data_IF_146814428807
#
_entry.id   IF_146814428807
#
_cell.length_a   1.000
_cell.length_b   1.000
_cell.length_c   1.000
_cell.angle_alpha   90.00
_cell.angle_beta   90.00
_cell.angle_gamma   90.00
#
_symmetry.space_group_name_H-M   'P 1'
#
loop_
_entity.id
_entity.type
_entity.pdbx_description
1 polymer ?
#
# COMPACT_ATOMS: atom_id res chain seq x y z
N UNK A 1 -8.66 6.13 7.59
CA UNK A 1 -8.22 4.64 7.35
C UNK A 1 -7.83 4.84 5.83
N UNK A 2 -6.73 3.77 5.59
CA UNK A 2 -6.25 3.85 4.40
C UNK A 2 -5.49 2.30 3.27
N UNK A 3 -6.18 2.12 2.46
CA UNK A 3 -5.40 1.02 1.92
C UNK A 3 -5.30 0.93 0.26
N UNK A 4 -4.33 1.33 -0.06
CA UNK A 4 -3.84 1.70 -1.20
C UNK A 4 -3.88 0.25 -1.80
N UNK A 5 -4.46 0.45 -3.43
CA UNK A 5 -3.63 -1.05 -4.56
C UNK A 5 -2.09 -0.56 -4.79
N UNK A 6 -1.22 -1.80 -5.29
CA UNK A 6 0.02 -1.97 -5.73
C UNK A 6 0.33 -1.37 -6.95
N UNK A 7 -0.86 -0.66 -7.41
CA UNK A 7 -0.08 0.50 -8.69
C UNK A 7 -0.36 0.37 -9.74
N UNK A 8 -0.81 -1.06 -9.91
CA UNK A 8 -0.28 -2.34 -11.39
C UNK A 8 -1.93 -1.90 -12.14
N UNK A 9 -2.25 -1.66 -13.45
CA UNK A 9 -3.00 -1.64 -14.10
C UNK A 9 -3.69 -3.18 -14.78
N UNK A 10 -4.97 -2.91 -14.54
CA UNK A 10 -5.71 -4.25 -15.30
C UNK A 10 -5.97 -4.59 -16.73
N UNK A 11 -5.17 -5.41 -17.12
CA UNK A 11 -5.03 -5.86 -18.40
C UNK A 11 -6.75 -6.29 -18.94
N UNK A 12 -7.62 -6.23 -18.98
CA UNK A 12 -8.95 -7.27 -18.88
C UNK A 12 -8.65 -8.45 -19.96
N UNK A 13 -7.66 -7.78 -21.45
CA UNK A 13 -8.07 -8.83 -22.29
C UNK A 13 -6.30 -10.32 -22.16
N UNK A 14 -5.91 -10.10 -21.44
CA UNK A 14 -4.66 -10.81 -21.52
C UNK A 14 -5.33 -11.36 -19.76
N UNK A 15 -6.32 -10.82 -18.73
CA UNK A 15 -6.20 -10.80 -17.55
C UNK A 15 -5.45 -11.14 -16.59
N UNK A 16 -4.39 -10.13 -16.86
CA UNK A 16 -3.31 -10.07 -16.00
C UNK A 16 -2.98 -8.23 -15.26
N UNK A 17 -2.36 -8.55 -14.38
CA UNK A 17 -1.93 -7.11 -13.87
C UNK A 17 -0.25 -6.54 -14.68
N UNK A 18 -0.58 -5.06 -15.18
CA UNK A 18 0.55 -5.14 -16.07
C UNK A 18 1.17 -3.27 -15.57
N UNK A 19 2.04 -3.14 -15.70
CA UNK A 19 3.12 -1.80 -15.85
C UNK A 19 3.65 -2.04 -14.72
N UNK A 20 4.35 -1.20 -13.94
CA UNK A 20 5.34 -0.93 -12.57
C UNK A 20 4.48 -0.32 -11.45
N UNK A 21 3.99 -1.52 -10.38
CA UNK A 21 3.40 -0.97 -9.50
C UNK A 21 4.65 -0.45 -7.99
N UNK A 22 4.06 0.53 -7.44
CA UNK A 22 4.75 0.92 -6.07
C UNK A 22 3.78 0.02 -5.10
N UNK A 23 4.82 -1.57 -5.18
CA UNK A 23 4.36 -2.42 -4.05
C UNK A 23 3.91 -2.17 -2.49
N UNK A 24 4.90 -0.85 -2.05
CA UNK A 24 4.79 -0.40 -0.85
C UNK A 24 4.85 0.91 -0.73
N UNK A 25 4.05 2.13 0.40
CA UNK A 25 4.26 3.32 0.39
C UNK A 25 5.22 3.80 1.09
N UNK A 26 5.98 4.96 0.35
CA UNK A 26 7.20 5.74 0.89
C UNK A 26 7.11 6.24 2.62
N UNK A 27 8.10 6.22 3.42
CA UNK A 27 7.80 6.40 5.04
C UNK A 27 7.27 8.31 4.97
N UNK A 28 7.51 9.10 4.12
CA UNK A 28 7.04 10.34 3.62
C UNK A 28 5.60 9.95 3.53
N UNK A 29 5.04 9.30 2.95
CA UNK A 29 3.44 8.90 2.94
C UNK A 29 2.87 8.40 3.86
N UNK A 30 3.56 7.34 4.41
CA UNK A 30 3.29 6.84 5.51
C UNK A 30 3.02 8.29 6.75
N UNK A 31 4.13 8.65 6.77
CA UNK A 31 3.95 9.91 8.25
C UNK A 31 3.16 10.67 7.92
N UNK A 32 2.77 10.68 6.58
CA UNK A 32 1.51 12.03 6.07
C UNK A 32 0.12 11.92 6.97
N UNK A 33 0.29 10.31 6.18
CA UNK A 33 -1.10 9.49 6.26
C UNK A 33 -1.49 9.86 8.29
N UNK A 34 -0.79 9.44 8.54
CA UNK A 34 -0.29 9.59 9.68
C UNK A 34 -1.04 11.04 10.64
N UNK A 35 -0.09 12.07 9.97
CA UNK A 35 -0.87 13.54 10.56
C UNK A 35 -1.22 13.47 10.04
N UNK A 36 -2.30 13.06 9.15
CA UNK A 36 -3.73 13.25 8.56
C UNK A 36 -4.99 12.70 9.63
N UNK A 37 -4.59 11.94 10.35
CA UNK A 37 -5.71 11.21 11.46
C UNK A 37 -5.52 9.64 10.83
N UNK A 38 -5.08 8.91 9.58
CA UNK A 38 -5.19 7.74 9.76
C UNK A 38 -4.64 6.72 11.09
N UNK A 39 -5.85 6.12 10.88
CA UNK A 39 -5.48 4.75 11.94
C UNK A 39 -5.21 3.67 11.93
N UNK A 40 -5.92 3.17 10.41
CA UNK A 40 -5.66 2.08 10.07
C UNK A 40 -4.94 2.02 8.37
N UNK A 41 -4.26 1.68 8.37
CA UNK A 41 -3.49 1.61 7.31
C UNK A 41 -3.11 0.26 6.48
N UNK A 42 -4.04 -0.44 5.57
CA UNK A 42 -3.56 -1.79 4.84
C UNK A 42 -3.47 -1.40 3.28
N UNK A 43 -3.69 -2.28 2.50
CA UNK A 43 -3.72 -2.83 1.55
C UNK A 43 -5.23 -3.24 0.74
N UNK A 44 -5.27 -3.04 -0.71
CA UNK A 44 -6.36 -3.32 -1.80
C UNK A 44 -5.49 -4.14 -2.66
N UNK A 45 -6.13 -3.90 -3.96
CA UNK A 45 -6.21 -4.95 -4.91
C UNK A 45 -4.43 -5.08 -5.23
N UNK A 46 -4.10 -6.24 -5.22
CA UNK A 46 -3.01 -6.94 -5.56
C UNK A 46 -1.72 -6.41 -4.24
N UNK A 47 -1.99 -6.35 -3.09
CA UNK A 47 -1.04 -6.33 -1.85
C UNK A 47 -1.54 -7.57 -0.94
N UNK A 48 -0.13 -8.07 -1.01
CA UNK A 48 0.23 -9.57 -0.63
C UNK A 48 0.26 -9.52 0.85
N UNK A 49 0.16 -10.66 1.79
CA UNK A 49 0.95 -10.57 3.27
C UNK A 49 2.07 -10.28 2.97
N UNK A 50 3.28 -10.06 2.49
CA UNK A 50 4.90 -10.12 2.82
C UNK A 50 4.38 -8.33 2.62
N UNK A 51 3.92 -7.80 1.63
CA UNK A 51 3.77 -6.41 1.56
C UNK A 51 2.95 -5.21 3.11
N UNK A 52 1.69 -6.12 3.33
CA UNK A 52 1.21 -5.56 4.59
C UNK A 52 2.51 -6.10 6.00
N UNK A 53 2.72 -7.08 5.84
CA UNK A 53 4.42 -7.41 7.20
C UNK A 53 4.62 -5.80 7.00
N UNK A 54 5.77 -6.06 6.08
CA UNK A 54 6.68 -4.83 5.67
C UNK A 54 5.47 -3.55 5.99
N UNK A 55 4.90 -2.53 5.21
CA UNK A 55 4.07 -1.80 5.65
C UNK A 55 3.24 -1.96 7.80
N UNK A 56 3.59 -3.08 8.29
CA UNK A 56 3.41 -2.69 9.56
C UNK A 56 4.47 -2.96 10.54
N UNK A 57 5.56 -3.45 9.99
CA UNK A 57 6.86 -2.94 10.31
C UNK A 57 7.37 -1.16 10.16
N UNK A 58 7.05 -1.13 9.13
CA UNK A 58 7.86 0.42 9.01
C UNK A 58 6.33 1.34 9.93
N UNK A 59 5.32 1.30 9.76
CA UNK A 59 4.47 2.15 10.48
C UNK A 59 4.64 2.01 11.79
N UNK A 60 5.16 1.30 12.84
CA UNK A 60 4.94 1.12 14.12
C UNK A 60 5.64 2.50 14.96
N UNK A 61 6.26 3.24 14.33
CA UNK A 61 7.05 4.35 15.34
C UNK A 61 6.43 5.70 14.84
N UNK A 62 5.15 5.51 13.55
CA UNK A 62 4.82 6.80 13.36
C UNK A 62 3.64 7.77 14.23
N UNK A 63 3.61 6.87 14.90
CA UNK A 63 2.23 7.30 15.79
C UNK A 63 2.88 8.42 17.24
#
# INVERSE_FOLDING_TARGET
MVYPNHGREWDAMGRCWIGNGELIPSTAELTRWVQLGAKFIGGCCGVGPDEIAELARRSRHLD
#
